data_IF_065603980466
#
_entry.id   IF_065603980466
#
_cell.length_a   1.000
_cell.length_b   1.000
_cell.length_c   1.000
_cell.angle_alpha   90.00
_cell.angle_beta   90.00
_cell.angle_gamma   90.00
#
_symmetry.space_group_name_H-M   'P 1'
#
loop_
_entity.id
_entity.type
_entity.pdbx_description
1 polymer ?
#
# COMPACT_ATOMS: atom_id res chain seq x y z
N UNK A 1 8.34 24.34 -49.35
CA UNK A 1 7.10 22.92 -49.04
C UNK A 1 8.10 21.77 -48.84
N UNK A 2 8.68 21.30 -47.69
CA UNK A 2 8.82 19.92 -47.87
C UNK A 2 8.64 19.87 -46.31
N UNK A 3 7.77 18.14 -46.49
CA UNK A 3 7.37 17.69 -45.78
C UNK A 3 7.48 17.88 -44.01
N UNK A 4 6.02 17.63 -43.32
CA UNK A 4 6.44 16.90 -41.77
C UNK A 4 7.15 16.14 -41.51
N UNK A 5 8.21 16.45 -40.88
CA UNK A 5 8.74 14.89 -40.07
C UNK A 5 7.71 14.96 -39.15
N UNK A 6 7.08 14.30 -38.87
CA UNK A 6 6.10 14.01 -37.33
C UNK A 6 7.71 12.86 -37.24
N UNK A 7 8.34 13.07 -36.45
CA UNK A 7 9.19 12.52 -35.37
C UNK A 7 8.12 11.91 -34.08
N UNK A 8 7.42 11.06 -34.60
CA UNK A 8 6.56 10.04 -33.30
C UNK A 8 7.68 9.54 -32.80
N UNK A 9 8.27 10.26 -31.09
CA UNK A 9 9.46 9.79 -30.43
C UNK A 9 8.69 8.40 -30.08
N UNK A 10 8.89 7.41 -30.77
CA UNK A 10 8.58 6.10 -30.26
C UNK A 10 8.99 5.68 -29.13
N UNK A 11 7.61 5.36 -28.61
CA UNK A 11 7.52 4.44 -27.35
C UNK A 11 8.24 3.01 -27.40
N UNK A 12 9.75 3.83 -26.84
CA UNK A 12 10.50 2.89 -26.13
C UNK A 12 9.68 2.42 -24.69
N UNK A 13 8.80 0.79 -25.27
CA UNK A 13 8.82 -0.69 -24.61
C UNK A 13 10.00 -0.32 -24.00
N UNK A 14 10.31 -0.17 -22.63
CA UNK A 14 10.67 -0.75 -21.78
C UNK A 14 9.72 -1.98 -21.25
N UNK A 15 9.18 -2.97 -21.78
CA UNK A 15 8.60 -3.57 -21.27
C UNK A 15 9.13 -4.13 -19.98
N UNK A 16 8.83 -3.58 -19.24
CA UNK A 16 9.12 -4.17 -17.72
C UNK A 16 7.20 -4.47 -17.48
N UNK A 17 7.06 -6.17 -17.80
CA UNK A 17 5.79 -6.35 -17.54
C UNK A 17 4.82 -5.72 -16.33
N UNK A 18 4.63 -4.96 -16.32
CA UNK A 18 3.78 -4.72 -15.13
C UNK A 18 2.78 -5.36 -14.50
N UNK A 19 2.75 -6.35 -13.58
CA UNK A 19 1.34 -6.94 -13.49
C UNK A 19 -0.15 -5.95 -13.30
N UNK A 20 0.30 -4.59 -13.14
CA UNK A 20 -0.82 -3.60 -13.45
C UNK A 20 -1.40 -3.72 -14.75
N UNK A 21 -2.81 -3.88 -14.79
CA UNK A 21 -3.90 -3.72 -15.50
C UNK A 21 -5.05 -2.49 -15.03
N UNK A 22 -4.91 -1.83 -15.94
CA UNK A 22 -5.09 -0.49 -15.48
C UNK A 22 -7.17 -0.57 -16.19
N UNK A 23 -7.10 -1.40 -16.56
CA UNK A 23 -9.23 -1.97 -16.33
C UNK A 23 -9.55 -2.64 -15.92
N UNK A 24 -8.46 -2.98 -14.59
CA UNK A 24 -9.06 -3.67 -13.44
C UNK A 24 -8.89 -2.70 -12.58
N UNK A 25 -9.64 -3.12 -11.18
CA UNK A 25 -9.68 -1.98 -9.81
C UNK A 25 -8.35 -2.77 -9.50
N UNK A 26 -7.76 -1.80 -8.62
CA UNK A 26 -6.71 -2.24 -7.08
C UNK A 26 -7.60 -2.99 -6.16
N UNK A 27 -7.69 -3.65 -5.53
CA UNK A 27 -7.90 -4.65 -4.45
C UNK A 27 -7.04 -5.05 -3.23
N UNK A 28 -7.70 -5.08 -1.64
CA UNK A 28 -7.22 -5.09 -0.65
C UNK A 28 -7.66 -6.57 0.05
N UNK A 29 -6.92 -7.04 0.56
CA UNK A 29 -7.17 -8.63 1.36
C UNK A 29 -6.45 -8.16 2.26
N UNK A 30 -7.54 -8.77 3.80
CA UNK A 30 -6.16 -8.78 4.83
C UNK A 30 -6.23 -9.78 5.20
N UNK A 31 -4.79 -10.39 5.15
CA UNK A 31 -4.18 -11.28 5.63
C UNK A 31 -4.14 -11.70 7.42
N UNK A 32 -3.81 -10.18 7.68
CA UNK A 32 -3.52 -10.18 9.42
C UNK A 32 -4.60 -9.20 9.65
N UNK A 33 -4.86 -8.92 10.95
CA UNK A 33 -5.46 -7.92 11.58
C UNK A 33 -4.71 -6.39 10.83
N UNK A 34 -3.34 -6.21 10.76
CA UNK A 34 -2.77 -5.14 10.14
C UNK A 34 -2.27 -4.97 9.23
N UNK A 35 -1.93 -6.59 8.29
CA UNK A 35 -1.61 -6.68 7.08
C UNK A 35 -2.65 -6.74 5.92
N UNK A 36 -2.04 -6.23 4.70
CA UNK A 36 -2.42 -5.99 3.68
C UNK A 36 -2.22 -6.54 2.60
N UNK A 37 -2.36 -7.29 1.90
CA UNK A 37 -2.02 -7.82 0.15
C UNK A 37 -2.99 -7.01 -0.77
N UNK A 38 -2.09 -6.07 -1.86
CA UNK A 38 -2.96 -4.91 -2.53
C UNK A 38 -2.41 -6.27 -4.02
N UNK A 39 -3.64 -6.22 -4.66
CA UNK A 39 -3.09 -7.10 -6.16
C UNK A 39 -3.99 -5.76 -6.91
N UNK A 40 -2.98 -6.09 -8.01
CA UNK A 40 -2.98 -4.94 -9.50
C UNK A 40 -2.84 -3.64 -8.63
N UNK A 41 -1.42 -3.76 -8.66
CA UNK A 41 -1.01 -2.50 -7.77
C UNK A 41 -0.58 -1.51 -8.72
N UNK A 42 -0.76 -0.26 -9.14
CA UNK A 42 -0.98 1.09 -9.84
C UNK A 42 0.45 1.70 -9.51
N UNK A 43 1.21 1.74 -11.19
CA UNK A 43 2.77 2.22 -11.62
C UNK A 43 2.70 3.50 -10.91
N UNK A 44 1.81 4.13 -10.80
CA UNK A 44 1.61 5.76 -10.44
C UNK A 44 1.41 5.30 -8.44
N UNK A 45 2.36 6.00 -8.10
CA UNK A 45 2.59 6.37 -6.75
C UNK A 45 1.52 7.17 -6.09
N UNK A 46 1.60 8.37 -7.12
CA UNK A 46 0.02 8.86 -5.88
C UNK A 46 -1.47 8.21 -6.27
N UNK A 47 -1.54 7.62 -7.33
CA UNK A 47 -2.94 6.69 -7.55
C UNK A 47 -2.88 5.53 -6.09
N UNK A 48 -1.22 5.20 -6.25
CA UNK A 48 -1.22 4.06 -4.87
C UNK A 48 -1.51 4.86 -3.95
N UNK A 49 -1.53 5.69 -3.14
CA UNK A 49 -1.59 6.52 -2.26
C UNK A 49 -2.74 6.90 -2.16
N UNK A 50 -3.87 7.07 -3.19
CA UNK A 50 -5.04 7.29 -3.07
C UNK A 50 -6.13 6.27 -2.72
N UNK A 51 -5.46 4.95 -3.45
CA UNK A 51 -6.49 4.00 -3.55
C UNK A 51 -6.01 3.12 -1.93
N UNK A 52 -4.70 3.26 -1.10
CA UNK A 52 -4.56 2.87 -0.03
C UNK A 52 -5.00 4.10 1.37
N UNK A 53 -5.35 5.61 0.41
CA UNK A 53 -6.25 6.06 2.16
C UNK A 53 -7.34 6.12 2.20
N UNK A 54 -8.04 5.53 1.01
CA UNK A 54 -9.43 5.45 0.32
C UNK A 54 -9.94 3.97 1.49
N UNK A 55 -8.78 3.20 1.30
CA UNK A 55 -9.36 1.66 2.37
C UNK A 55 -9.20 2.48 3.96
N UNK A 56 -8.07 3.17 4.38
CA UNK A 56 -8.22 3.29 6.12
C UNK A 56 -8.62 4.63 6.18
N UNK A 57 -9.38 5.37 5.67
CA UNK A 57 -10.04 6.13 5.78
C UNK A 57 -11.63 5.90 6.10
N UNK A 58 -11.88 4.68 5.78
CA UNK A 58 -13.30 3.78 6.28
C UNK A 58 -13.39 4.36 7.56
N UNK A 59 -15.22 4.81 7.97
CA UNK A 59 -15.40 5.07 9.51
C UNK A 59 -14.91 3.58 10.47
N UNK A 60 -15.09 2.13 9.81
CA UNK A 60 -14.54 1.23 10.47
C UNK A 60 -12.94 1.62 10.90
N UNK A 61 -12.44 1.67 10.57
CA UNK A 61 -10.97 2.23 11.00
C UNK A 61 -10.87 2.86 12.08
N UNK A 62 -11.73 4.09 12.13
CA UNK A 62 -11.69 5.17 12.79
C UNK A 62 -12.23 4.54 14.26
N UNK A 63 -13.16 3.95 14.88
CA UNK A 63 -13.05 3.29 15.48
C UNK A 63 -12.49 2.28 16.19
N UNK A 64 -11.19 1.50 15.54
CA UNK A 64 -10.29 0.81 16.56
C UNK A 64 -9.16 2.07 16.86
N UNK A 65 -9.06 2.64 15.99
CA UNK A 65 -7.90 3.99 16.49
C UNK A 65 -8.58 4.33 17.33
N UNK A 66 -9.62 4.42 18.21
CA UNK A 66 -10.02 5.33 19.30
C UNK A 66 -10.54 4.41 20.52
N UNK A 67 -9.48 2.77 20.26
CA UNK A 67 -10.17 2.32 21.08
C UNK A 67 -8.61 2.23 22.61
N UNK A 68 -8.67 3.14 23.71
CA UNK A 68 -8.02 3.59 25.04
C UNK A 68 -6.36 2.41 24.66
N UNK A 69 -6.38 1.38 24.61
CA UNK A 69 -5.64 0.56 24.64
C UNK A 69 -4.34 0.57 23.46
N UNK A 70 -4.43 1.18 22.08
CA UNK A 70 -4.42 1.78 21.26
C UNK A 70 -3.58 2.42 21.34
N UNK A 71 -2.25 3.13 21.53
CA UNK A 71 -2.01 4.05 21.22
C UNK A 71 -0.83 4.28 19.70
N UNK A 72 -0.95 3.35 19.43
CA UNK A 72 -0.27 3.11 17.87
C UNK A 72 -1.21 1.99 17.16
N UNK A 73 -1.46 2.28 15.74
CA UNK A 73 -2.02 1.75 14.96
C UNK A 73 -1.20 1.38 13.40
N UNK A 74 -0.06 0.55 12.94
CA UNK A 74 0.40 0.70 11.83
C UNK A 74 -0.20 -0.57 10.69
N UNK A 75 -0.53 0.28 9.62
CA UNK A 75 -0.89 -0.36 8.82
C UNK A 75 0.02 -0.73 7.72
N UNK A 76 0.71 -2.18 6.92
CA UNK A 76 1.20 -2.59 6.05
C UNK A 76 0.58 -3.50 5.11
N UNK A 77 1.58 -2.91 4.12
CA UNK A 77 0.52 -3.41 2.33
C UNK A 77 2.05 -3.60 1.98
N UNK A 78 1.70 -4.80 1.64
CA UNK A 78 2.56 -5.48 0.44
C UNK A 78 2.28 -5.72 -1.32
N UNK A 79 2.79 -5.75 -2.18
CA UNK A 79 2.52 -6.39 -3.70
C UNK A 79 2.08 -7.59 -3.16
N UNK A 80 0.72 -7.78 -3.45
CA UNK A 80 0.59 -9.66 -3.64
C UNK A 80 1.54 -9.90 -5.55
N UNK A 81 1.87 -11.01 -4.86
CA UNK A 81 2.32 -11.79 -6.10
C UNK A 81 1.93 -13.12 -5.84
N UNK A 82 2.70 -14.48 -6.81
CA UNK A 82 2.48 -15.30 -7.12
C UNK A 82 2.47 -16.27 -5.59
N UNK A 83 3.28 -15.88 -4.73
CA UNK A 83 3.24 -16.64 -3.47
C UNK A 83 2.27 -15.28 -1.82
N UNK A 84 2.55 -14.30 -2.35
CA UNK A 84 1.60 -13.67 -1.25
C UNK A 84 0.41 -13.38 -1.76
N UNK A 85 -0.08 -14.31 -1.67
CA UNK A 85 -1.91 -14.59 -2.09
C UNK A 85 -2.95 -13.90 -1.28
N UNK A 86 -4.02 -13.40 -1.28
CA UNK A 86 -5.17 -13.37 -0.06
C UNK A 86 -5.48 -14.16 0.82
N UNK A 87 -4.72 -15.28 0.46
CA UNK A 87 -5.01 -17.06 1.05
C UNK A 87 -3.67 -17.07 2.01
N UNK A 88 -2.38 -15.91 1.96
CA UNK A 88 -1.25 -16.53 2.60
C UNK A 88 -1.72 -16.28 3.77
N UNK A 89 -0.90 -17.89 4.62
CA UNK A 89 -0.75 -17.49 5.92
C UNK A 89 1.03 -17.53 6.33
N UNK A 90 1.40 -16.89 7.38
CA UNK A 90 2.70 -17.09 7.44
C UNK A 90 3.09 -18.26 8.05
N UNK A 91 4.23 -19.02 7.21
CA UNK A 91 4.53 -20.30 8.02
C UNK A 91 3.82 -21.37 7.62
N UNK A 92 2.76 -20.91 6.57
CA UNK A 92 2.24 -22.34 6.40
C UNK A 92 2.40 -22.83 4.73
N UNK A 93 2.85 -24.17 4.77
CA UNK A 93 3.40 -24.63 3.16
C UNK A 93 2.78 -24.27 2.17
N UNK A 94 3.27 -23.86 0.93
CA UNK A 94 2.64 -23.23 -0.38
C UNK A 94 2.28 -24.42 -1.09
N UNK A 95 1.48 -25.50 -1.73
CA UNK A 95 0.90 -26.49 -2.43
C UNK A 95 1.61 -26.94 -3.50
N UNK A 96 2.43 -26.17 -3.99
CA UNK A 96 3.48 -26.07 -5.13
C UNK A 96 4.89 -24.79 -4.84
N UNK A 97 5.96 -25.37 -4.70
CA UNK A 97 6.69 -24.34 -4.89
C UNK A 97 7.81 -25.32 -6.01
N UNK A 98 8.55 -24.68 -6.41
CA UNK A 98 9.38 -24.92 -7.83
C UNK A 98 10.59 -25.12 -6.46
N UNK A 99 11.28 -26.54 -7.16
CA UNK A 99 12.44 -26.92 -6.51
C UNK A 99 13.47 -26.27 -6.13
N UNK A 100 13.36 -25.28 -6.60
CA UNK A 100 14.82 -24.26 -6.26
C UNK A 100 14.69 -23.21 -5.44
N UNK A 101 13.22 -23.16 -5.12
CA UNK A 101 12.94 -22.06 -4.25
C UNK A 101 12.94 -22.06 -2.38
N UNK A 102 13.38 -21.92 -1.57
CA UNK A 102 13.44 -22.58 -0.11
C UNK A 102 12.02 -21.93 0.54
N UNK A 103 11.12 -22.86 0.75
CA UNK A 103 10.27 -22.86 1.49
C UNK A 103 10.18 -21.91 2.74
N UNK A 104 10.84 -21.49 3.46
CA UNK A 104 11.62 -20.44 3.98
C UNK A 104 11.04 -18.86 3.61
N UNK A 105 11.63 -18.66 2.24
CA UNK A 105 12.14 -17.40 1.53
C UNK A 105 10.41 -17.28 1.21
N UNK A 106 9.39 -18.18 1.08
CA UNK A 106 8.11 -17.87 0.57
C UNK A 106 7.36 -17.60 1.60
N UNK A 107 7.34 -18.44 2.60
CA UNK A 107 6.87 -18.53 4.08
C UNK A 107 6.80 -17.36 4.84
N UNK A 108 7.79 -16.46 5.02
CA UNK A 108 7.98 -15.68 5.47
C UNK A 108 7.84 -14.40 5.11
N UNK A 109 6.56 -13.60 5.81
CA UNK A 109 6.33 -11.96 5.15
C UNK A 109 7.37 -11.23 4.88
N UNK A 110 8.06 -11.05 5.59
CA UNK A 110 9.72 -10.15 5.17
C UNK A 110 9.79 -10.28 4.13
N UNK A 111 9.97 -11.30 3.25
CA UNK A 111 11.06 -11.65 1.75
C UNK A 111 9.77 -10.98 1.22
N UNK A 112 8.91 -10.77 1.46
CA UNK A 112 7.29 -10.06 0.15
C UNK A 112 8.03 -8.79 0.03
N UNK A 113 7.05 -8.08 -1.20
CA UNK A 113 7.32 -6.54 -1.37
C UNK A 113 6.46 -5.56 -0.49
N UNK A 114 6.83 -5.06 0.60
CA UNK A 114 5.92 -4.23 0.99
C UNK A 114 5.82 -2.92 0.49
N UNK A 115 5.14 -2.56 0.23
CA UNK A 115 4.84 -1.21 -0.58
C UNK A 115 5.01 0.09 -0.60
N UNK A 116 3.54 -0.56 1.07
CA UNK A 116 3.71 0.84 1.74
C UNK A 116 3.47 0.76 3.60
N UNK A 117 3.28 1.91 4.03
CA UNK A 117 3.15 1.84 5.85
C UNK A 117 2.41 2.81 5.98
N UNK A 118 1.15 2.70 6.88
CA UNK A 118 0.71 3.85 7.39
C UNK A 118 0.49 3.94 8.67
N UNK A 119 0.91 4.86 9.96
CA UNK A 119 1.17 4.57 11.33
C UNK A 119 0.16 5.86 11.43
N UNK A 120 -1.01 5.14 12.67
CA UNK A 120 -1.27 6.22 13.36
C UNK A 120 -0.51 6.17 14.83
N UNK A 121 -0.46 7.10 15.39
CA UNK A 121 0.18 7.46 17.13
C UNK A 121 -0.44 8.82 17.49
N UNK A 122 -0.75 8.52 18.63
CA UNK A 122 -1.21 9.11 19.90
C UNK A 122 -0.06 9.45 20.82
N UNK A 123 0.68 10.23 21.12
CA UNK A 123 1.43 10.77 22.40
C UNK A 123 0.50 11.68 23.48
N UNK A 124 1.67 11.13 24.74
CA UNK A 124 1.73 11.21 25.66
C UNK A 124 0.34 12.90 26.22
N UNK A 125 0.45 13.86 25.44
CA UNK A 125 -0.03 15.27 25.52
C UNK A 125 -1.77 14.99 24.27
N UNK A 126 -1.69 13.72 23.55
CA UNK A 126 -3.44 13.33 23.01
C UNK A 126 -2.79 15.00 21.70
N UNK A 127 -1.64 14.66 21.18
CA UNK A 127 -1.47 15.13 19.85
C UNK A 127 -1.44 13.53 19.08
N UNK A 128 -1.97 13.70 17.87
CA UNK A 128 -1.61 12.91 16.59
C UNK A 128 -0.86 13.08 16.18
N UNK A 129 -0.07 11.76 15.26
CA UNK A 129 0.78 11.72 13.95
C UNK A 129 -0.08 11.01 13.31
N UNK A 130 0.22 11.47 11.84
CA UNK A 130 -0.10 10.00 10.61
C UNK A 130 1.14 10.40 9.93
N UNK A 131 1.42 9.06 10.06
CA UNK A 131 2.86 9.26 9.26
C UNK A 131 2.25 7.90 8.11
N UNK A 132 3.04 8.16 6.72
CA UNK A 132 2.78 7.74 5.40
C UNK A 132 3.77 7.15 4.83
N UNK A 133 4.33 6.15 4.68
CA UNK A 133 5.56 5.55 3.71
C UNK A 133 5.26 5.31 2.56
N UNK A 134 6.00 5.27 1.19
CA UNK A 134 5.69 4.76 0.08
C UNK A 134 6.71 4.43 -0.23
N UNK A 135 7.04 3.29 -1.14
CA UNK A 135 7.98 2.75 -1.63
C UNK A 135 7.96 3.12 -3.48
N UNK A 136 9.26 3.84 -3.35
CA UNK A 136 8.96 4.80 -5.49
C UNK A 136 9.53 4.00 -6.57
N UNK A 137 10.71 2.51 -5.63
CA UNK A 137 11.06 1.81 -6.69
C UNK A 137 11.43 0.54 -5.80
N UNK A 138 12.00 -0.86 -6.97
CA UNK A 138 12.51 -1.85 -6.30
C UNK A 138 13.50 -1.61 -5.46
N UNK A 139 14.39 -0.67 -6.01
CA UNK A 139 15.71 -0.83 -5.32
C UNK A 139 15.56 0.22 -4.26
N UNK A 140 14.92 1.40 -3.78
CA UNK A 140 14.65 2.25 -2.74
C UNK A 140 13.85 1.61 -1.80
N UNK A 141 14.13 1.46 -0.60
CA UNK A 141 13.70 1.26 1.01
C UNK A 141 12.17 2.26 0.59
N UNK A 142 11.11 1.95 1.76
CA UNK A 142 10.28 2.53 1.85
C UNK A 142 9.97 4.50 2.45
N UNK A 143 11.42 4.40 2.64
CA UNK A 143 11.90 5.89 2.70
C UNK A 143 11.59 7.43 2.38
N UNK A 144 11.82 6.98 1.06
CA UNK A 144 11.81 7.84 0.26
C UNK A 144 10.69 9.09 -0.15
N UNK A 145 9.55 8.51 0.12
CA UNK A 145 8.05 8.87 -0.09
C UNK A 145 7.42 9.18 1.41
N UNK A 146 8.11 9.90 3.06
CA UNK A 146 7.64 9.99 3.99
C UNK A 146 7.33 11.19 4.49
N UNK A 147 5.79 10.90 4.91
CA UNK A 147 4.96 12.35 5.29
C UNK A 147 4.49 12.28 6.42
N UNK A 148 4.60 12.63 7.87
CA UNK A 148 4.32 13.26 8.90
C UNK A 148 3.34 14.22 9.16
N UNK A 149 1.76 13.99 9.77
CA UNK A 149 0.82 15.03 9.89
C UNK A 149 0.69 15.31 11.30
N UNK A 150 0.79 16.50 12.01
CA UNK A 150 0.67 16.35 13.11
C UNK A 150 -1.04 17.21 13.23
N UNK A 151 -1.95 16.75 14.02
CA UNK A 151 -3.34 17.14 14.25
C UNK A 151 -3.94 17.00 15.75
N UNK A 152 -4.88 17.49 16.05
CA UNK A 152 -5.23 17.25 17.59
C UNK A 152 -6.32 16.46 17.91
N UNK A 153 -7.32 16.25 16.30
CA UNK A 153 -8.71 15.52 16.66
C UNK A 153 -8.52 14.77 15.19
N UNK A 154 -8.47 13.47 15.16
CA UNK A 154 -8.77 12.50 14.52
C UNK A 154 -9.80 12.00 13.29
N UNK A 155 -11.18 12.80 14.37
CA UNK A 155 -12.27 13.07 13.40
C UNK A 155 -12.42 13.56 12.83
N UNK A 156 -11.22 14.89 12.99
CA UNK A 156 -11.14 16.13 11.76
C UNK A 156 -11.04 15.51 10.67
N UNK A 157 -9.53 15.07 11.00
CA UNK A 157 -8.69 14.47 10.07
C UNK A 157 -9.56 12.99 8.94
N UNK A 158 -10.31 12.18 9.65
CA UNK A 158 -10.90 11.27 9.05
C UNK A 158 -11.97 12.05 8.24
N UNK A 159 -13.05 12.85 8.70
CA UNK A 159 -13.63 14.03 7.84
C UNK A 159 -13.46 14.27 6.29
N UNK A 160 -11.69 15.55 6.97
CA UNK A 160 -11.26 15.78 5.82
C UNK A 160 -10.63 14.66 4.55
N UNK A 161 -10.29 14.09 5.17
CA UNK A 161 -9.86 12.50 4.07
C UNK A 161 -11.13 12.17 3.40
N UNK A 162 -12.49 11.60 3.96
CA UNK A 162 -13.51 11.10 3.50
C UNK A 162 -13.86 12.30 2.54
N UNK A 163 -14.03 13.44 3.12
CA UNK A 163 -14.44 14.48 1.74
C UNK A 163 -13.77 14.40 0.47
N UNK A 164 -12.56 14.04 0.89
CA UNK A 164 -11.16 14.77 -0.32
C UNK A 164 -11.27 13.69 -1.23
N UNK A 165 -11.67 12.00 -0.80
CA UNK A 165 -11.66 11.19 -1.78
C UNK A 165 -13.44 10.77 -1.88
N UNK A 166 -14.29 11.38 -1.45
CA UNK A 166 -15.92 10.89 -1.79
C UNK A 166 -16.56 9.49 -0.88
N UNK A 167 -15.67 9.73 0.06
CA UNK A 167 -15.94 8.21 0.70
C UNK A 167 -17.55 9.10 1.56
N UNK A 168 -18.17 8.21 1.69
CA UNK A 168 -19.82 8.20 2.60
C UNK A 168 -19.67 8.01 3.39
#
# INVERSE_FOLDING_TARGET
>A
MIKFVLMIFLVFGITSCSDFNPNKPTTFCQIEDIVYVVNNVPNDTLLLKKEIEKLIFQSQYLDSLKKKEEKEKVFLFYKGDKYLTCNFKEGEPYKIVPKHITLDTIQDLRNHTEIARIRFTQSVSKVWYYNYWLRSSKEYDLVENSKRLKFKDIDSLFRAKQKEYGIK
#
